data_IF_660265417177
#
_entry.id   IF_660265417177
#
_cell.length_a   1.000
_cell.length_b   1.000
_cell.length_c   1.000
_cell.angle_alpha   90.00
_cell.angle_beta   90.00
_cell.angle_gamma   90.00
#
_symmetry.space_group_name_H-M   'P 1'
#
loop_
_entity.id
_entity.type
_entity.pdbx_description
1 polymer ?
#
# COMPACT_ATOMS: atom_id res chain seq x y z
N UNK A 1 -17.60 -15.51 -9.28
CA UNK A 1 -17.52 -16.97 -9.56
C UNK A 1 -16.41 -17.67 -9.71
N UNK A 2 -15.85 -18.10 -8.65
CA UNK A 2 -14.77 -19.02 -7.98
C UNK A 2 -14.88 -20.60 -8.80
N UNK A 3 -13.91 -20.68 -9.44
CA UNK A 3 -13.58 -22.48 -9.26
C UNK A 3 -11.89 -22.50 -9.21
N UNK A 4 -11.82 -22.92 -8.51
CA UNK A 4 -10.65 -23.51 -8.23
C UNK A 4 -10.47 -24.82 -9.32
N UNK A 5 -9.23 -25.47 -9.93
CA UNK A 5 -8.97 -26.60 -10.11
C UNK A 5 -7.35 -27.05 -10.35
N UNK A 6 -7.10 -27.78 -9.17
CA UNK A 6 -5.98 -28.35 -9.08
C UNK A 6 -5.90 -30.04 -9.77
N UNK A 7 -5.24 -30.36 -10.47
CA UNK A 7 -5.18 -31.79 -10.79
C UNK A 7 -3.63 -32.45 -10.66
N UNK A 8 -2.91 -33.45 -10.24
CA UNK A 8 -1.65 -33.83 -9.76
C UNK A 8 -1.80 -35.24 -11.18
N UNK A 9 -0.66 -35.67 -10.87
CA UNK A 9 -0.56 -36.53 -11.20
C UNK A 9 0.34 -37.12 -13.38
N UNK A 10 1.25 -38.01 -13.79
CA UNK A 10 2.18 -38.58 -13.24
C UNK A 10 3.34 -39.07 -14.47
N UNK A 11 4.51 -39.01 -13.71
CA UNK A 11 5.38 -40.06 -13.86
C UNK A 11 6.64 -39.99 -15.40
N UNK A 12 7.28 -39.86 -15.24
CA UNK A 12 8.96 -41.18 -15.02
C UNK A 12 9.78 -40.43 -14.65
N UNK A 13 10.98 -40.38 -14.18
CA UNK A 13 11.54 -41.96 -13.30
C UNK A 13 12.58 -42.64 -14.32
N UNK A 14 13.89 -43.05 -14.67
CA UNK A 14 15.11 -43.35 -13.78
C UNK A 14 16.06 -43.36 -14.72
N UNK A 15 17.46 -42.84 -14.06
CA UNK A 15 18.31 -44.06 -13.39
C UNK A 15 19.94 -43.12 -13.52
N UNK A 16 20.54 -43.64 -12.52
CA UNK A 16 21.74 -43.41 -11.97
C UNK A 16 22.73 -44.52 -12.43
N UNK A 17 23.94 -44.74 -12.85
CA UNK A 17 24.91 -45.49 -12.52
C UNK A 17 26.03 -45.14 -12.99
N UNK A 18 27.15 -45.06 -11.79
CA UNK A 18 28.41 -45.13 -11.84
C UNK A 18 29.47 -46.12 -12.55
N UNK A 19 30.96 -45.68 -12.25
CA UNK A 19 31.90 -46.61 -13.29
C UNK A 19 32.26 -47.65 -12.05
N UNK A 20 33.34 -48.11 -12.59
CA UNK A 20 34.62 -47.98 -13.48
C UNK A 20 35.16 -49.80 -14.04
N UNK A 21 36.20 -49.87 -15.12
CA UNK A 21 36.87 -51.18 -15.07
C UNK A 21 37.95 -50.49 -16.35
N UNK A 22 38.83 -50.86 -15.85
CA UNK A 22 40.47 -50.36 -16.58
C UNK A 22 40.99 -52.27 -17.45
N UNK A 23 41.84 -51.84 -18.63
CA UNK A 23 42.31 -52.60 -18.84
C UNK A 23 43.65 -51.58 -20.13
N UNK A 24 45.06 -51.82 -20.01
CA UNK A 24 45.79 -51.38 -21.10
C UNK A 24 46.24 -52.12 -21.73
N UNK A 25 46.63 -51.76 -23.35
CA UNK A 25 47.43 -52.77 -24.08
C UNK A 25 48.10 -51.71 -25.26
N UNK A 26 49.20 -51.39 -24.94
CA UNK A 26 50.42 -50.95 -26.06
C UNK A 26 50.57 -50.35 -27.28
N UNK A 27 51.54 -49.63 -27.93
CA UNK A 27 51.58 -49.22 -29.29
C UNK A 27 52.23 -49.73 -30.23
N UNK A 28 51.98 -49.46 -31.41
CA UNK A 28 52.55 -49.53 -32.42
C UNK A 28 51.79 -48.72 -33.84
N UNK A 29 52.25 -47.85 -34.95
CA UNK A 29 54.05 -47.56 -35.40
C UNK A 29 53.73 -46.69 -36.53
N UNK A 30 54.80 -45.98 -36.67
CA UNK A 30 54.60 -44.99 -37.89
C UNK A 30 54.68 -45.72 -39.49
N UNK A 31 54.85 -44.90 -40.12
CA UNK A 31 55.68 -44.55 -41.06
C UNK A 31 55.26 -42.90 -41.64
N UNK A 32 56.67 -42.62 -41.53
CA UNK A 32 56.58 -41.72 -42.39
C UNK A 32 56.87 -41.77 -43.75
N UNK A 33 56.28 -40.70 -44.29
CA UNK A 33 56.84 -40.82 -46.48
C UNK A 33 55.92 -39.25 -47.03
N UNK A 34 56.52 -38.30 -46.91
CA UNK A 34 57.48 -37.66 -47.38
C UNK A 34 56.62 -37.01 -48.87
N UNK A 35 55.41 -36.43 -49.31
CA UNK A 35 56.21 -35.30 -50.69
C UNK A 35 55.37 -34.07 -50.42
N UNK A 36 55.95 -32.96 -51.16
CA UNK A 36 55.39 -31.25 -50.58
C UNK A 36 54.31 -31.32 -51.65
N UNK A 37 52.97 -30.27 -51.47
CA UNK A 37 52.82 -29.20 -52.40
C UNK A 37 51.54 -28.84 -51.47
N UNK A 38 51.12 -27.45 -51.21
CA UNK A 38 50.21 -26.40 -51.26
C UNK A 38 50.00 -25.37 -50.27
N UNK A 39 50.83 -24.72 -50.55
CA UNK A 39 50.55 -23.17 -49.29
C UNK A 39 49.23 -22.97 -49.65
N UNK A 40 48.59 -23.58 -48.28
CA UNK A 40 46.72 -23.40 -48.01
C UNK A 40 47.24 -21.74 -46.86
N UNK A 41 46.93 -21.17 -47.74
CA UNK A 41 46.73 -19.85 -47.20
C UNK A 41 45.66 -20.03 -46.06
N UNK A 42 46.31 -19.51 -45.18
CA UNK A 42 44.92 -19.05 -43.79
C UNK A 42 44.24 -18.04 -44.34
N UNK A 43 42.94 -18.26 -44.38
CA UNK A 43 41.76 -17.21 -44.60
C UNK A 43 41.39 -16.75 -43.10
N UNK A 44 42.28 -15.70 -43.20
CA UNK A 44 41.72 -14.89 -41.72
C UNK A 44 40.41 -14.27 -42.24
N UNK A 45 39.61 -14.70 -41.06
CA UNK A 45 37.99 -14.35 -41.33
C UNK A 45 38.16 -12.90 -41.28
N UNK A 46 37.95 -12.35 -42.48
CA UNK A 46 37.23 -10.95 -42.77
C UNK A 46 36.40 -10.79 -41.63
N UNK A 47 36.63 -9.66 -40.71
CA UNK A 47 35.41 -9.24 -40.02
C UNK A 47 34.69 -8.41 -41.24
N UNK A 48 33.93 -9.18 -41.67
CA UNK A 48 32.80 -7.66 -42.49
C UNK A 48 32.66 -6.51 -41.74
N UNK A 49 33.12 -5.49 -42.53
CA UNK A 49 32.31 -4.03 -41.75
C UNK A 49 31.34 -4.38 -41.59
N UNK A 50 30.55 -4.19 -40.42
CA UNK A 50 29.20 -3.97 -40.33
C UNK A 50 28.82 -2.63 -41.26
N UNK A 51 28.20 -2.42 -42.44
CA UNK A 51 28.12 -1.25 -43.30
C UNK A 51 27.94 -0.26 -42.53
N UNK A 52 28.95 0.80 -42.30
CA UNK A 52 28.98 2.06 -41.30
C UNK A 52 27.27 2.80 -41.48
N UNK A 53 27.25 2.67 -42.83
CA UNK A 53 25.68 3.41 -43.06
C UNK A 53 24.47 2.66 -43.05
N UNK A 54 24.39 1.40 -42.40
CA UNK A 54 23.58 0.53 -41.58
C UNK A 54 23.47 0.85 -40.03
N UNK A 55 24.45 0.48 -39.70
CA UNK A 55 25.12 1.11 -38.28
C UNK A 55 24.45 2.53 -38.00
N UNK A 56 24.38 3.81 -39.11
CA UNK A 56 24.21 5.14 -38.13
C UNK A 56 22.93 5.56 -38.84
N UNK A 57 22.27 4.37 -39.89
CA UNK A 57 20.93 4.60 -40.07
C UNK A 57 19.68 3.90 -38.44
N UNK A 58 20.41 2.74 -38.05
CA UNK A 58 19.92 2.59 -37.18
C UNK A 58 20.63 3.24 -35.41
N UNK A 59 20.81 3.97 -35.26
CA UNK A 59 21.66 4.74 -34.61
C UNK A 59 20.49 5.90 -34.68
N UNK A 60 20.27 6.52 -35.73
CA UNK A 60 19.27 7.35 -36.17
C UNK A 60 18.15 7.41 -35.75
N UNK A 61 17.36 6.35 -35.89
CA UNK A 61 16.28 5.41 -35.67
C UNK A 61 16.14 5.27 -33.84
N UNK A 62 17.20 4.61 -33.58
CA UNK A 62 16.86 4.54 -32.37
C UNK A 62 16.97 5.84 -31.36
N UNK A 63 17.64 7.11 -31.74
CA UNK A 63 17.44 7.99 -31.43
C UNK A 63 16.07 8.82 -31.45
N UNK A 64 15.64 8.78 -32.34
CA UNK A 64 14.17 9.51 -33.30
C UNK A 64 13.15 8.64 -32.36
N UNK A 65 13.30 7.14 -32.05
CA UNK A 65 12.54 6.55 -31.26
C UNK A 65 12.22 6.77 -29.81
N UNK A 66 13.44 7.18 -29.36
CA UNK A 66 13.59 8.00 -28.15
C UNK A 66 13.24 9.07 -27.49
N UNK A 67 13.58 10.30 -28.54
CA UNK A 67 12.81 11.46 -28.46
C UNK A 67 11.45 11.47 -28.73
N UNK A 68 10.69 10.61 -29.35
CA UNK A 68 9.29 10.18 -29.21
C UNK A 68 8.77 9.76 -27.66
N UNK A 69 9.48 8.69 -27.70
CA UNK A 69 9.15 8.34 -26.36
C UNK A 69 9.18 9.12 -25.31
N UNK A 70 10.19 10.43 -25.15
CA UNK A 70 10.44 10.99 -24.49
C UNK A 70 9.45 12.80 -24.21
N UNK A 71 9.10 12.89 -25.72
CA UNK A 71 7.94 13.45 -25.95
C UNK A 71 6.86 13.04 -25.12
N UNK A 72 6.39 11.86 -25.62
CA UNK A 72 5.46 11.31 -25.22
C UNK A 72 5.48 10.85 -23.61
N UNK A 73 6.44 10.92 -22.94
CA UNK A 73 6.39 10.30 -21.36
C UNK A 73 6.37 12.06 -20.36
N UNK A 74 6.40 12.99 -21.20
CA UNK A 74 6.34 14.31 -20.84
C UNK A 74 4.88 14.72 -20.90
N UNK A 75 4.32 14.49 -22.04
CA UNK A 75 3.48 15.41 -22.47
C UNK A 75 1.96 14.59 -21.12
N UNK A 76 0.75 15.35 -21.49
CA UNK A 76 -0.38 15.00 -20.72
C UNK A 76 -0.31 14.52 -19.19
N UNK A 77 0.69 15.33 -19.18
CA UNK A 77 0.41 15.34 -16.92
C UNK A 77 -0.37 16.72 -16.70
N UNK A 78 -1.49 16.39 -16.02
CA UNK A 78 -2.07 17.67 -15.30
C UNK A 78 -1.03 18.49 -14.07
N UNK A 79 -1.40 20.00 -14.56
CA UNK A 79 -0.62 20.90 -13.22
C UNK A 79 -1.55 20.98 -12.58
N UNK A 80 -2.61 21.10 -12.22
CA UNK A 80 -3.41 21.66 -11.41
C UNK A 80 -5.15 20.69 -11.62
N UNK A 81 -4.90 20.16 -10.81
CA UNK A 81 -6.52 19.92 -11.18
C UNK A 81 -7.70 20.25 -9.83
N UNK A 82 -8.67 20.85 -9.89
CA UNK A 82 -10.08 20.73 -9.11
C UNK A 82 -9.79 19.30 -8.16
N UNK A 83 -9.90 19.16 -6.87
CA UNK A 83 -10.22 17.95 -5.93
C UNK A 83 -12.00 17.81 -6.84
N UNK A 84 -12.15 16.23 -6.90
CA UNK A 84 -13.42 15.76 -7.71
C UNK A 84 -14.37 15.39 -6.80
N UNK A 85 -15.54 16.11 -7.19
CA UNK A 85 -17.15 16.20 -6.26
C UNK A 85 -17.06 14.85 -5.67
N UNK A 86 -17.87 15.04 -4.55
CA UNK A 86 -18.72 13.99 -4.13
C UNK A 86 -19.76 12.87 -4.49
N UNK A 87 -19.85 12.01 -4.74
CA UNK A 87 -21.27 11.58 -5.92
C UNK A 87 -22.23 11.81 -4.98
N UNK A 88 -22.86 12.05 -3.30
CA UNK A 88 -23.34 12.93 -2.60
C UNK A 88 -23.30 13.65 -1.64
N UNK A 89 -23.93 14.36 -1.28
CA UNK A 89 -23.99 15.09 -0.16
C UNK A 89 -23.11 14.79 1.38
N UNK A 90 -22.15 15.31 2.14
CA UNK A 90 -21.39 15.12 3.02
C UNK A 90 -22.49 14.63 3.92
N UNK A 91 -22.08 13.16 4.63
CA UNK A 91 -22.77 12.90 5.91
C UNK A 91 -21.81 13.10 7.31
N UNK A 92 -22.94 13.77 7.92
CA UNK A 92 -21.97 13.74 9.18
C UNK A 92 -22.52 13.21 10.20
N UNK A 93 -22.22 12.60 11.18
CA UNK A 93 -22.36 12.09 12.19
C UNK A 93 -22.10 12.15 13.71
N UNK A 94 -22.82 12.46 14.93
CA UNK A 94 -22.19 12.78 16.24
C UNK A 94 -22.30 11.76 17.26
N UNK A 95 -21.64 11.09 17.91
CA UNK A 95 -21.72 10.55 19.06
C UNK A 95 -21.51 10.76 19.95
N UNK A 96 -22.41 10.72 21.65
CA UNK A 96 -21.71 11.49 22.39
C UNK A 96 -21.94 13.07 22.22
N UNK A 97 -21.59 13.70 23.46
CA UNK A 97 -21.32 15.22 23.76
C UNK A 97 -20.28 15.42 24.26
N UNK A 98 -19.98 16.57 24.06
CA UNK A 98 -18.80 17.37 24.49
C UNK A 98 -18.46 17.87 25.87
N UNK A 99 -17.77 17.07 26.02
CA UNK A 99 -16.81 16.73 28.09
C UNK A 99 -15.58 17.70 28.05
N UNK A 100 -15.24 17.99 27.15
CA UNK A 100 -13.73 19.01 27.37
C UNK A 100 -12.62 18.00 27.09
N UNK A 101 -12.74 16.26 27.02
CA UNK A 101 -12.00 15.55 26.60
C UNK A 101 -11.29 15.44 25.56
N UNK A 102 -11.73 16.03 24.68
CA UNK A 102 -11.87 16.04 23.12
C UNK A 102 -12.37 14.82 22.18
N UNK A 103 -12.19 14.37 21.31
CA UNK A 103 -12.90 13.55 20.57
C UNK A 103 -11.97 12.82 19.42
N UNK A 104 -12.52 11.64 18.84
CA UNK A 104 -12.20 10.99 17.59
C UNK A 104 -12.93 11.34 16.24
N UNK A 105 -12.29 11.56 15.04
CA UNK A 105 -13.03 12.57 14.08
C UNK A 105 -12.70 11.46 12.84
N UNK A 106 -13.67 10.34 12.69
CA UNK A 106 -13.46 9.60 11.60
C UNK A 106 -13.43 9.99 10.68
N UNK A 107 -12.94 9.80 9.56
CA UNK A 107 -12.76 10.55 8.15
C UNK A 107 -12.75 9.56 7.15
N UNK A 108 -14.53 9.66 6.51
CA UNK A 108 -14.46 8.20 5.45
C UNK A 108 -14.61 10.08 4.06
N UNK A 109 -13.24 10.22 3.39
CA UNK A 109 -13.48 10.79 2.39
C UNK A 109 -14.09 9.92 1.03
N UNK A 110 -14.76 10.47 0.19
CA UNK A 110 -14.48 9.60 -0.92
C UNK A 110 -13.54 10.35 -2.40
N UNK A 111 -12.44 9.40 -2.09
CA UNK A 111 -11.54 9.74 -2.83
C UNK A 111 -11.50 9.04 -4.64
N UNK A 112 -10.72 9.70 -5.70
CA UNK A 112 -10.95 9.09 -6.77
C UNK A 112 -9.22 9.33 -7.61
N UNK A 113 -9.20 8.72 -8.55
CA UNK A 113 -7.66 8.30 -8.85
C UNK A 113 -7.62 10.48 -8.91
N UNK A 114 -8.66 10.86 -9.45
CA UNK A 114 -8.71 12.58 -9.97
C UNK A 114 -7.82 13.30 -8.74
N UNK A 115 -8.10 12.62 -7.51
CA UNK A 115 -7.71 13.50 -6.08
C UNK A 115 -6.12 13.19 -6.04
N UNK A 116 -5.74 12.46 -6.59
CA UNK A 116 -3.76 12.16 -6.03
C UNK A 116 -3.26 12.42 -7.46
N UNK A 117 -3.94 13.47 -8.54
CA UNK A 117 -3.23 14.32 -9.46
C UNK A 117 -2.02 14.82 -9.24
N UNK A 118 -2.25 15.60 -8.01
CA UNK A 118 -1.34 16.29 -7.39
C UNK A 118 -1.42 16.25 -5.43
N UNK A 119 -0.40 16.07 -4.98
CA UNK A 119 -0.53 16.45 -3.53
C UNK A 119 -1.28 17.89 -3.30
N UNK A 120 -1.23 18.68 -3.63
CA UNK A 120 -2.24 19.93 -3.60
C UNK A 120 -3.57 19.70 -3.65
N UNK A 121 -3.68 18.65 -4.77
CA UNK A 121 -5.37 18.26 -5.00
C UNK A 121 -6.30 17.43 -4.07
N UNK A 122 -4.82 16.29 -3.43
CA UNK A 122 -4.72 15.80 -2.58
C UNK A 122 -5.49 16.35 -0.84
N UNK A 123 -4.81 17.23 -0.77
CA UNK A 123 -4.96 18.52 0.29
C UNK A 123 -5.54 18.76 0.61
N UNK A 124 -6.05 19.28 -0.49
CA UNK A 124 -7.48 20.79 -0.52
C UNK A 124 -8.89 19.09 -0.55
N UNK A 125 -9.09 18.37 -1.27
CA UNK A 125 -10.14 17.39 -0.89
C UNK A 125 -9.97 16.95 0.33
N UNK A 126 -9.38 16.55 1.32
CA UNK A 126 -8.90 16.01 2.75
C UNK A 126 -9.54 17.57 3.71
N UNK A 127 -9.02 18.49 3.11
CA UNK A 127 -8.74 19.73 4.28
C UNK A 127 -10.20 20.18 4.38
N UNK A 128 -11.41 20.23 2.98
CA UNK A 128 -13.22 20.34 2.95
C UNK A 128 -13.17 19.56 3.79
N UNK A 129 -13.08 18.34 4.22
CA UNK A 129 -13.99 17.26 5.61
C UNK A 129 -13.54 17.88 6.92
N UNK A 130 -11.89 18.53 6.78
CA UNK A 130 -11.90 18.86 8.22
C UNK A 130 -12.56 20.33 8.65
N UNK A 131 -12.46 21.22 7.23
CA UNK A 131 -12.89 22.31 7.46
C UNK A 131 -14.74 22.25 7.88
N UNK A 132 -15.57 21.43 7.17
CA UNK A 132 -16.88 20.91 7.08
C UNK A 132 -17.08 20.36 9.04
N UNK A 133 -15.89 20.05 9.49
CA UNK A 133 -15.96 19.45 10.68
C UNK A 133 -15.39 20.57 11.93
N UNK A 134 -14.93 21.65 11.29
CA UNK A 134 -14.69 22.97 11.83
C UNK A 134 -15.93 23.97 12.08
N UNK A 135 -16.50 23.89 10.93
CA UNK A 135 -17.39 24.42 10.95
C UNK A 135 -18.44 24.32 11.25
N UNK A 136 -18.85 22.48 12.03
CA UNK A 136 -19.84 22.12 12.96
C UNK A 136 -19.32 22.45 14.29
N UNK A 137 -18.10 23.38 14.43
CA UNK A 137 -17.61 23.29 15.85
C UNK A 137 -17.14 21.59 16.54
N UNK A 138 -16.63 21.02 15.96
CA UNK A 138 -16.15 19.79 16.11
C UNK A 138 -14.42 19.54 16.43
N UNK A 139 -13.77 21.00 16.05
CA UNK A 139 -12.70 20.16 16.25
C UNK A 139 -12.30 21.19 17.60
N UNK A 140 -11.56 20.26 18.41
CA UNK A 140 -11.13 20.64 19.75
C UNK A 140 -9.83 21.10 19.86
N UNK A 141 -8.89 21.35 19.06
CA UNK A 141 -7.71 21.92 18.93
C UNK A 141 -7.01 20.53 19.55
N UNK A 142 -5.73 20.38 19.71
CA UNK A 142 -5.19 19.49 20.19
C UNK A 142 -5.67 18.17 20.32
N UNK A 143 -6.88 18.74 21.52
CA UNK A 143 -7.70 17.43 21.71
C UNK A 143 -8.28 16.71 20.82
N UNK A 144 -8.49 17.14 19.93
CA UNK A 144 -9.40 16.18 18.62
C UNK A 144 -8.16 15.02 17.93
N UNK A 145 -8.38 14.13 17.53
CA UNK A 145 -7.70 13.09 16.54
C UNK A 145 -8.23 12.67 15.45
N UNK A 146 -8.03 13.62 14.44
CA UNK A 146 -8.15 12.67 12.78
C UNK A 146 -8.02 11.59 12.66
N UNK A 147 -8.89 10.80 11.96
CA UNK A 147 -8.46 9.25 12.02
C UNK A 147 -8.72 9.41 10.13
N UNK A 148 -7.99 9.31 9.10
CA UNK A 148 -7.83 8.61 7.67
C UNK A 148 -8.19 7.31 7.53
N UNK A 149 -8.51 7.07 6.36
CA UNK A 149 -8.65 5.29 6.24
C UNK A 149 -6.87 4.86 5.34
N UNK A 150 -7.24 3.60 5.53
CA UNK A 150 -5.73 2.75 5.39
C UNK A 150 -5.47 3.14 3.67
N UNK A 151 -3.98 3.10 2.81
CA UNK A 151 -3.91 3.38 1.83
C UNK A 151 -4.56 5.18 1.21
N UNK A 152 -4.67 5.72 2.29
CA UNK A 152 -4.86 6.97 1.69
C UNK A 152 -3.60 8.27 1.25
N UNK A 153 -2.41 7.56 1.79
CA UNK A 153 -0.89 7.94 1.02
C UNK A 153 -0.61 7.11 0.29
N UNK A 154 -1.26 5.90 -0.43
CA UNK A 154 -0.50 5.07 -1.00
C UNK A 154 -0.61 5.43 -2.73
N UNK A 155 -1.62 5.74 -2.81
CA UNK A 155 -2.18 6.27 -4.46
C UNK A 155 -1.54 7.78 -4.39
N UNK A 156 -0.83 8.15 -3.61
CA UNK A 156 0.31 9.08 -3.98
C UNK A 156 1.07 8.78 -5.73
N UNK A 157 1.36 7.70 -4.95
CA UNK A 157 1.85 6.71 -6.85
C UNK A 157 1.65 7.36 -8.24
N UNK A 158 0.31 7.72 -8.19
CA UNK A 158 -0.13 8.53 -9.09
C UNK A 158 -0.07 10.19 -9.37
N UNK A 159 0.54 10.34 -8.15
CA UNK A 159 1.09 12.13 -8.22
C UNK A 159 1.80 12.52 -9.71
N UNK A 160 1.47 13.83 -9.69
CA UNK A 160 2.39 14.06 -11.67
C UNK A 160 1.91 13.00 -12.49
N UNK A 161 1.38 12.03 -12.75
CA UNK A 161 1.05 10.95 -14.01
C UNK A 161 0.37 11.53 -15.08
N UNK A 162 0.42 11.21 -16.22
CA UNK A 162 -0.16 11.35 -17.33
C UNK A 162 -1.65 11.45 -16.85
N UNK A 163 -2.86 11.94 -17.61
CA UNK A 163 -4.32 11.97 -17.90
C UNK A 163 -4.85 10.30 -18.18
N UNK A 164 -3.75 9.67 -19.45
CA UNK A 164 -3.97 8.39 -19.51
C UNK A 164 -3.56 7.39 -18.46
N UNK A 165 -2.79 7.58 -17.38
CA UNK A 165 -3.05 7.17 -16.00
C UNK A 165 -4.16 7.24 -14.82
N UNK A 166 -3.91 8.72 -15.07
CA UNK A 166 -5.25 9.08 -13.72
C UNK A 166 -6.95 8.33 -14.23
N UNK A 167 -7.03 8.70 -15.57
CA UNK A 167 -8.15 8.55 -15.94
C UNK A 167 -8.52 7.04 -16.62
N UNK A 168 -7.76 6.21 -16.54
CA UNK A 168 -7.61 4.66 -16.92
C UNK A 168 -9.01 4.17 -16.40
N UNK A 169 -9.66 3.03 -16.71
CA UNK A 169 -10.87 1.80 -16.45
C UNK A 169 -10.31 1.32 -15.02
N UNK A 170 -9.32 1.16 -14.90
CA UNK A 170 -8.87 0.21 -14.46
C UNK A 170 -7.11 0.00 -14.01
N UNK A 171 -6.99 -0.18 -12.69
CA UNK A 171 -5.61 0.03 -12.05
C UNK A 171 -4.55 -0.75 -13.03
N UNK A 172 -5.04 -1.81 -13.66
CA UNK A 172 -3.62 -2.64 -14.23
C UNK A 172 -3.13 -1.77 -15.26
N UNK A 173 -4.28 -1.24 -16.19
CA UNK A 173 -3.99 -0.39 -17.23
C UNK A 173 -3.13 1.31 -16.83
N UNK A 174 -3.46 1.81 -15.71
CA UNK A 174 -2.67 2.74 -14.76
C UNK A 174 -1.38 2.30 -14.92
N UNK A 175 -1.04 1.19 -13.90
CA UNK A 175 0.09 0.91 -13.71
C UNK A 175 0.95 0.60 -15.02
N UNK A 176 0.28 0.27 -15.79
CA UNK A 176 1.15 -0.19 -16.70
C UNK A 176 1.66 1.08 -17.83
N UNK A 177 1.03 2.20 -17.95
CA UNK A 177 0.66 3.71 -18.76
C UNK A 177 2.27 4.16 -17.53
N UNK A 178 2.09 4.14 -16.17
CA UNK A 178 3.10 4.56 -15.73
C UNK A 178 4.87 3.94 -15.62
N UNK A 179 4.74 2.33 -15.78
CA UNK A 179 5.57 1.90 -16.04
C UNK A 179 6.21 2.24 -17.21
N UNK A 180 5.26 1.94 -18.21
CA UNK A 180 6.13 2.75 -19.39
C UNK A 180 6.64 4.03 -19.48
N UNK A 181 5.78 5.06 -18.96
CA UNK A 181 6.14 6.38 -18.82
C UNK A 181 7.84 6.45 -18.08
N UNK A 182 7.75 5.37 -17.71
CA UNK A 182 9.35 5.59 -16.23
C UNK A 182 9.78 4.64 -17.10
N UNK A 183 10.11 4.14 -18.36
CA UNK A 183 10.59 2.57 -18.40
C UNK A 183 11.78 2.63 -18.14
N UNK A 184 12.72 3.64 -18.31
CA UNK A 184 14.12 2.58 -17.96
C UNK A 184 14.16 2.71 -16.29
N UNK A 185 14.03 3.61 -15.54
CA UNK A 185 13.49 3.34 -13.99
C UNK A 185 13.37 2.57 -13.44
N UNK A 186 11.55 1.87 -14.33
CA UNK A 186 10.45 0.82 -13.89
C UNK A 186 11.76 -0.77 -13.89
N UNK A 187 12.24 -0.81 -15.74
CA UNK A 187 13.44 -1.70 -16.12
C UNK A 187 14.45 -2.09 -14.89
N UNK A 188 14.79 -0.97 -14.40
CA UNK A 188 16.28 -1.04 -13.43
C UNK A 188 15.53 -1.65 -11.96
N UNK A 189 14.25 -0.85 -11.37
CA UNK A 189 13.81 -1.53 -10.36
C UNK A 189 13.55 -3.23 -10.40
N UNK A 190 12.61 -3.55 -11.47
CA UNK A 190 12.47 -5.17 -12.17
C UNK A 190 13.53 -5.48 -11.94
N UNK A 191 14.98 -5.43 -12.54
CA UNK A 191 15.97 -6.13 -12.75
C UNK A 191 16.38 -5.78 -11.11
N UNK A 192 16.24 -5.13 -10.07
CA UNK A 192 17.29 -5.09 -8.83
C UNK A 192 16.11 -5.24 -7.48
N UNK A 193 14.76 -5.77 -8.01
CA UNK A 193 13.99 -5.99 -7.33
C UNK A 193 14.20 -7.07 -5.86
N UNK A 194 13.79 -7.25 -5.08
CA UNK A 194 14.28 -8.54 -3.70
C UNK A 194 13.40 -9.90 -4.53
N UNK A 195 13.87 -10.41 -3.40
CA UNK A 195 12.91 -12.20 -3.59
C UNK A 195 11.68 -11.58 -3.44
N UNK A 196 10.60 -11.13 -4.31
CA UNK A 196 9.22 -10.73 -3.70
C UNK A 196 8.40 -11.56 -4.92
N UNK A 197 6.93 -12.01 -4.32
CA UNK A 197 6.45 -12.46 -5.30
C UNK A 197 5.46 -11.73 -6.77
N UNK A 198 6.02 -10.67 -6.33
CA UNK A 198 4.87 -9.64 -7.16
C UNK A 198 5.90 -8.31 -7.14
N UNK A 199 7.00 -8.88 -8.27
CA UNK A 199 8.21 -7.74 -8.78
C UNK A 199 7.88 -6.62 -9.39
N UNK A 200 6.86 -6.26 -10.13
CA UNK A 200 6.68 -5.41 -10.90
C UNK A 200 5.53 -4.07 -9.76
N UNK A 201 4.61 -4.80 -8.60
CA UNK A 201 4.23 -3.69 -7.69
C UNK A 201 5.07 -3.50 -6.94
N UNK A 202 6.26 -4.21 -6.52
CA UNK A 202 7.55 -3.71 -5.74
C UNK A 202 8.35 -2.51 -6.84
N UNK A 203 8.18 -2.60 -7.78
CA UNK A 203 8.92 -1.99 -8.63
C UNK A 203 8.26 -0.22 -8.99
N UNK A 204 6.67 -0.58 -9.03
CA UNK A 204 6.10 0.65 -9.28
C UNK A 204 5.44 1.45 -7.76
N UNK A 205 5.96 0.88 -6.78
CA UNK A 205 5.89 1.74 -5.33
C UNK A 205 7.34 1.84 -5.04
N UNK A 206 7.97 1.55 -5.46
CA UNK A 206 9.65 2.24 -4.69
C UNK A 206 9.96 3.02 -6.29
N UNK A 207 9.36 2.84 -7.13
CA UNK A 207 10.01 4.50 -8.16
C UNK A 207 9.41 5.63 -8.03
N UNK A 208 8.66 5.92 -7.12
CA UNK A 208 8.39 6.51 -6.37
C UNK A 208 8.03 7.08 -5.22
N UNK A 209 8.74 6.25 -4.27
CA UNK A 209 8.99 6.37 -2.78
C UNK A 209 9.13 7.54 -2.25
N UNK A 210 10.56 8.02 -2.64
CA UNK A 210 10.84 9.64 -2.48
C UNK A 210 9.86 11.23 -2.31
N UNK A 211 9.42 10.82 -3.60
CA UNK A 211 8.12 11.82 -4.00
C UNK A 211 6.61 11.40 -2.95
N UNK A 212 6.58 10.05 -2.91
CA UNK A 212 5.24 9.87 -2.12
C UNK A 212 5.80 9.86 -0.68
N UNK A 213 6.84 10.22 0.06
CA UNK A 213 7.24 10.27 1.30
C UNK A 213 6.84 11.61 1.51
N UNK A 214 7.79 12.41 0.72
CA UNK A 214 8.10 13.82 0.86
C UNK A 214 6.14 14.78 0.80
N UNK A 215 5.62 14.15 -0.31
CA UNK A 215 3.92 14.64 -0.41
C UNK A 215 3.11 13.85 0.69
N UNK A 216 3.08 12.73 1.33
CA UNK A 216 2.40 12.01 2.35
C UNK A 216 2.81 13.45 3.53
N UNK A 217 4.23 13.53 3.76
CA UNK A 217 4.57 14.18 5.03
C UNK A 217 4.10 16.18 4.92
N UNK A 218 3.92 16.08 3.51
CA UNK A 218 3.37 17.50 3.21
C UNK A 218 2.00 17.99 3.47
N UNK A 219 1.30 16.71 2.98
CA UNK A 219 -0.64 16.62 3.07
C UNK A 219 -0.92 16.63 4.37
N UNK A 220 -0.20 15.77 5.09
CA UNK A 220 -0.99 15.67 6.79
C UNK A 220 -0.33 16.52 7.88
N UNK A 221 0.89 16.66 7.37
CA UNK A 221 1.59 17.65 8.96
C UNK A 221 0.51 19.18 8.15
N UNK A 222 0.68 19.96 6.80
CA UNK A 222 -0.19 20.85 6.62
C UNK A 222 -1.19 21.00 6.84
N UNK A 223 -1.90 19.83 6.84
CA UNK A 223 -3.69 19.61 7.62
C UNK A 223 -3.89 19.12 9.11
N UNK A 224 -2.61 19.09 9.57
CA UNK A 224 -2.37 18.75 11.16
C UNK A 224 -2.51 20.19 11.79
N UNK A 225 -1.30 20.80 11.12
CA UNK A 225 -0.96 22.29 11.75
C UNK A 225 -2.27 23.45 11.00
N UNK A 226 -2.95 23.39 9.85
CA UNK A 226 -3.75 24.14 9.52
C UNK A 226 -5.04 24.49 10.40
N UNK A 227 -5.18 23.08 10.84
CA UNK A 227 -6.61 22.36 11.80
C UNK A 227 -6.14 22.72 13.10
N UNK A 228 -4.98 22.58 13.30
CA UNK A 228 -4.77 22.40 15.30
C UNK A 228 -4.79 21.32 15.95
N UNK A 229 -4.65 20.16 14.87
CA UNK A 229 -5.47 18.59 15.55
C UNK A 229 -4.38 17.62 15.28
N UNK A 230 -4.25 16.70 16.20
CA UNK A 230 -3.59 15.49 15.60
C UNK A 230 -4.18 14.75 14.43
N UNK A 231 -3.70 14.12 13.91
CA UNK A 231 -3.64 13.58 12.17
C UNK A 231 -3.49 11.92 12.14
N UNK A 232 -3.62 10.94 12.02
CA UNK A 232 -3.93 9.34 11.90
C UNK A 232 -3.57 9.65 10.31
N UNK A 233 -2.69 9.93 9.53
CA UNK A 233 -2.45 9.78 8.23
C UNK A 233 -2.65 8.84 7.32
N UNK A 234 -4.02 7.83 7.85
CA UNK A 234 -4.38 6.93 7.28
C UNK A 234 -2.93 5.43 6.90
N UNK A 235 -3.17 5.47 6.20
CA UNK A 235 -1.52 4.64 5.65
C UNK A 235 -1.02 4.96 3.96
N UNK A 236 0.49 4.63 3.88
CA UNK A 236 1.05 4.37 2.49
C UNK A 236 2.20 3.48 2.31
N UNK A 237 2.66 2.91 1.76
CA UNK A 237 3.67 1.71 1.20
C UNK A 237 4.62 2.27 0.91
N UNK A 238 5.78 2.26 1.31
CA UNK A 238 7.10 2.80 1.51
C UNK A 238 8.30 1.71 1.92
N UNK A 239 9.46 1.76 1.18
CA UNK A 239 10.63 0.92 1.57
C UNK A 239 11.41 1.29 2.54
N UNK A 240 11.10 0.84 3.79
CA UNK A 240 11.82 0.70 5.00
C UNK A 240 12.23 2.20 5.59
N UNK A 241 10.34 2.65 5.83
CA UNK A 241 10.34 4.13 6.19
C UNK A 241 11.26 4.85 7.29
N UNK A 242 11.69 5.59 7.73
CA UNK A 242 12.12 6.28 9.14
C UNK A 242 11.92 7.72 8.94
N UNK A 243 12.20 7.57 10.45
CA UNK A 243 12.17 9.38 10.92
C UNK A 243 13.70 9.93 10.97
N UNK A 244 14.49 11.06 9.83
CA UNK A 244 15.78 11.24 10.06
C UNK A 244 15.18 13.00 10.24
N UNK A 245 15.81 13.39 11.28
CA UNK A 245 15.85 14.62 11.96
C UNK A 245 14.23 14.99 11.73
N UNK A 246 13.48 14.34 12.18
CA UNK A 246 11.74 14.48 11.96
C UNK A 246 11.39 14.16 10.80
N UNK A 247 11.70 14.10 9.82
CA UNK A 247 11.41 13.79 8.22
C UNK A 247 11.15 12.38 7.84
N UNK A 248 9.91 11.80 7.25
CA UNK A 248 9.91 11.07 6.83
C UNK A 248 11.13 10.20 5.39
N UNK A 249 11.64 9.92 5.15
CA UNK A 249 12.83 9.13 4.23
C UNK A 249 12.78 7.68 4.49
N UNK A 250 13.12 7.12 3.04
CA UNK A 250 12.76 6.15 2.31
C UNK A 250 14.40 5.43 2.65
N UNK A 251 14.32 3.86 2.04
CA UNK A 251 15.84 3.50 1.92
C UNK A 251 15.32 2.78 0.55
N UNK A 252 15.79 3.68 -0.46
CA UNK A 252 16.26 2.89 -2.46
C UNK A 252 16.39 1.31 -2.17
N UNK A 253 15.23 0.65 -3.04
CA UNK A 253 15.81 -0.76 -2.84
C UNK A 253 15.39 -1.49 -1.59
N UNK A 254 15.21 -1.48 -0.03
CA UNK A 254 14.91 -1.87 0.63
C UNK A 254 13.30 -2.57 0.47
N UNK A 255 12.83 -3.70 1.60
CA UNK A 255 11.36 -4.20 1.56
C UNK A 255 10.32 -3.29 1.49
N UNK A 256 9.44 -3.57 0.87
CA UNK A 256 8.34 -2.21 1.07
C UNK A 256 7.46 -2.62 2.29
N UNK A 257 7.15 -2.03 3.05
CA UNK A 257 6.03 -1.63 4.29
C UNK A 257 4.55 -1.38 4.34
N UNK A 258 3.70 -1.37 4.63
CA UNK A 258 2.96 -0.45 4.84
C UNK A 258 2.62 -0.29 6.16
N UNK A 259 2.72 1.62 6.30
CA UNK A 259 2.93 2.60 7.27
C UNK A 259 1.94 3.28 7.85
N UNK A 260 1.50 3.50 8.99
CA UNK A 260 1.34 4.92 9.33
C UNK A 260 1.47 5.81 10.36
N UNK A 261 1.31 7.36 9.80
CA UNK A 261 2.01 8.54 10.78
C UNK A 261 0.74 9.35 11.69
N UNK A 262 1.44 9.54 13.35
CA UNK A 262 0.74 10.00 13.87
C UNK A 262 1.10 11.23 13.52
N UNK A 263 0.50 12.59 13.07
CA UNK A 263 1.21 13.55 13.29
C UNK A 263 0.49 14.49 14.23
N UNK A 264 1.27 15.55 14.95
CA UNK A 264 0.71 16.27 16.15
C UNK A 264 0.29 17.53 15.23
N UNK A 265 -0.51 18.24 16.02
CA UNK A 265 -1.31 19.67 15.88
C UNK A 265 0.18 20.91 14.99
N UNK A 266 1.57 20.68 15.37
CA UNK A 266 2.42 21.57 14.90
C UNK A 266 3.06 21.38 13.64
N UNK A 267 1.93 20.37 13.11
CA UNK A 267 2.23 19.11 11.70
C UNK A 267 3.90 18.73 11.29
N UNK A 268 4.46 18.22 12.64
CA UNK A 268 5.69 17.08 12.77
C UNK A 268 4.95 15.78 12.70
N UNK A 269 5.66 15.01 12.60
CA UNK A 269 5.37 13.68 12.87
C UNK A 269 6.19 12.93 14.32
N UNK A 270 4.72 12.73 15.01
CA UNK A 270 4.81 12.22 16.69
C UNK A 270 5.36 10.68 16.15
N UNK A 271 6.74 10.21 16.95
CA UNK A 271 7.47 9.23 16.47
C UNK A 271 6.84 7.77 17.82
N UNK A 272 7.21 6.75 17.44
CA UNK A 272 7.38 6.32 16.25
C UNK A 272 6.09 5.86 15.39
N UNK A 273 7.02 5.33 13.79
CA UNK A 273 6.57 5.51 13.31
C UNK A 273 5.05 4.19 12.93
N UNK A 274 4.54 3.67 12.71
CA UNK A 274 3.48 2.44 12.98
C UNK A 274 3.42 1.67 11.80
N UNK A 275 4.00 0.02 12.07
CA UNK A 275 4.16 -0.80 10.84
C UNK A 275 3.22 -1.78 10.93
N UNK A 276 2.31 -2.01 9.68
CA UNK A 276 1.44 -3.19 9.37
C UNK A 276 2.04 -4.21 10.15
N UNK A 277 1.50 -5.12 11.64
CA UNK A 277 2.42 -6.22 11.56
C UNK A 277 1.79 -7.31 10.90
N UNK A 278 0.07 -7.70 10.83
CA UNK A 278 -0.27 -8.79 9.35
C UNK A 278 -0.56 -8.10 7.98
N UNK A 279 -0.11 -7.82 7.38
CA UNK A 279 -0.31 -7.89 6.17
C UNK A 279 -1.39 -8.92 5.73
N UNK A 280 -2.55 -8.79 4.76
CA UNK A 280 -2.93 -9.90 3.91
C UNK A 280 -2.42 -10.37 2.97
N UNK A 281 -3.02 -11.42 2.45
CA UNK A 281 -2.41 -12.78 1.62
C UNK A 281 -1.84 -11.38 -0.16
N UNK A 282 -2.34 -10.59 -0.11
CA UNK A 282 -2.18 -9.70 -1.84
C UNK A 282 -1.34 -8.66 -1.45
N UNK A 283 -1.05 -8.26 -0.23
CA UNK A 283 0.11 -7.06 0.29
C UNK A 283 1.56 -8.11 0.30
N UNK A 284 1.29 -9.15 1.06
CA UNK A 284 2.52 -10.28 1.21
C UNK A 284 3.23 -10.43 -0.12
N UNK A 285 2.50 -9.71 -0.91
CA UNK A 285 3.41 -10.53 -2.90
C UNK A 285 4.42 -9.25 -2.85
N UNK A 286 4.64 -8.55 -1.84
CA UNK A 286 4.91 -7.40 -2.49
C UNK A 286 5.84 -6.34 -1.28
N UNK A 287 5.03 -6.70 0.11
CA UNK A 287 5.14 -5.80 1.11
C UNK A 287 5.73 -6.92 2.49
N UNK A 288 6.90 -6.52 3.78
CA UNK A 288 6.77 -7.01 4.40
C UNK A 288 6.06 -6.93 5.62
N UNK A 289 5.49 -7.55 6.54
CA UNK A 289 5.20 -7.29 7.90
C UNK A 289 6.04 -6.47 9.45
N UNK A 290 5.56 -6.31 9.95
CA UNK A 290 5.93 -5.13 10.94
C UNK A 290 6.78 -6.50 12.02
N UNK A 291 6.89 -6.02 13.57
CA UNK A 291 7.12 -6.52 14.61
C UNK A 291 5.77 -6.86 15.52
N UNK A 292 4.85 -7.88 15.25
CA UNK A 292 4.30 -8.29 16.28
C UNK A 292 4.57 -8.07 17.71
N UNK A 293 3.31 -7.67 18.10
CA UNK A 293 2.98 -7.55 19.81
C UNK A 293 3.39 -6.52 20.53
N UNK A 294 4.14 -5.10 19.37
CA UNK A 294 4.62 -3.83 20.25
C UNK A 294 4.37 -2.79 19.45
N UNK A 295 3.07 -2.98 18.99
CA UNK A 295 2.20 -1.86 18.04
C UNK A 295 2.37 -0.49 19.02
N UNK A 296 2.54 0.59 18.54
CA UNK A 296 2.96 1.89 18.95
C UNK A 296 1.87 2.20 19.54
N UNK A 297 1.87 2.93 20.81
CA UNK A 297 0.80 3.66 21.58
C UNK A 297 1.20 5.43 21.42
N UNK A 298 0.83 6.11 21.51
CA UNK A 298 1.11 7.43 21.48
C UNK A 298 0.35 8.68 22.47
N UNK A 299 0.89 8.96 23.30
CA UNK A 299 0.58 9.70 24.37
C UNK A 299 0.08 11.11 23.38
N UNK A 300 -1.35 11.63 23.93
CA UNK A 300 -1.97 12.81 22.92
C UNK A 300 -2.74 13.85 24.19
N UNK A 301 -3.05 15.10 24.19
CA UNK A 301 -3.57 15.82 24.86
C UNK A 301 -5.45 14.76 25.08
N UNK A 302 -5.63 14.19 24.16
CA UNK A 302 -6.85 13.47 24.65
C UNK A 302 -6.83 12.25 25.28
N UNK A 303 -5.69 11.78 25.27
CA UNK A 303 -5.35 10.70 25.72
C UNK A 303 -4.66 9.74 25.21
N UNK A 304 -4.04 8.31 25.79
CA UNK A 304 -3.41 7.57 25.37
C UNK A 304 -3.69 6.57 24.15
N UNK A 305 -3.10 7.05 22.76
CA UNK A 305 -3.77 6.24 21.70
C UNK A 305 -2.99 5.45 21.03
N UNK A 306 -4.12 3.80 21.34
CA UNK A 306 -3.80 3.10 20.22
C UNK A 306 -3.50 3.39 19.07
N UNK A 307 -2.62 2.65 17.47
CA UNK A 307 -2.93 2.52 16.06
C UNK A 307 -2.80 1.60 16.12
N UNK A 308 -3.67 0.74 15.51
CA UNK A 308 -3.27 -0.07 14.51
C UNK A 308 -3.62 -0.30 12.68
N UNK A 309 -3.46 -0.94 12.37
CA UNK A 309 -3.96 -0.97 10.81
C UNK A 309 -4.67 -2.21 10.29
N UNK A 310 -5.97 -1.78 10.07
CA UNK A 310 -6.44 -2.76 9.20
C UNK A 310 -6.41 -4.40 9.94
N UNK A 311 -6.07 -5.18 9.01
CA UNK A 311 -6.28 -6.40 9.44
C UNK A 311 -5.17 -6.81 11.13
N UNK A 312 -4.47 -5.83 11.47
CA UNK A 312 -3.92 -5.90 12.41
C UNK A 312 -4.74 -6.10 13.84
N UNK A 313 -5.90 -4.92 13.48
CA UNK A 313 -7.63 -5.25 14.39
C UNK A 313 -8.17 -6.79 14.74
N UNK A 314 -7.82 -7.62 13.90
CA UNK A 314 -8.03 -9.14 13.81
C UNK A 314 -7.39 -9.93 14.91
N UNK A 315 -6.47 -9.44 15.26
CA UNK A 315 -5.01 -10.38 15.98
C UNK A 315 -5.05 -10.19 17.47
N UNK A 316 -5.10 -10.67 18.28
CA UNK A 316 -5.10 -10.32 19.98
C UNK A 316 -4.33 -9.97 19.80
N UNK A 317 -2.81 -10.21 19.63
CA UNK A 317 -1.60 -9.85 19.92
C UNK A 317 -0.72 -8.15 19.78
N UNK A 318 -2.20 -7.92 18.52
CA UNK A 318 -1.64 -6.51 18.23
C UNK A 318 -2.47 -5.59 19.32
N UNK A 319 -2.93 -6.13 20.50
CA UNK A 319 -3.82 -5.17 21.63
C UNK A 319 -2.78 -5.05 22.44
N UNK A 320 -1.73 -6.27 22.71
CA UNK A 320 -1.01 -6.53 23.93
C UNK A 320 -0.52 -5.31 24.66
N UNK A 321 0.27 -4.70 23.59
CA UNK A 321 1.05 -3.01 23.99
C UNK A 321 0.13 -2.10 24.28
N UNK A 322 -1.20 -2.06 23.77
CA UNK A 322 -2.50 -1.06 23.85
C UNK A 322 -2.61 -1.36 25.19
N UNK A 323 -3.10 -2.26 26.26
CA UNK A 323 -3.33 -3.04 27.22
C UNK A 323 -2.23 -2.51 27.80
N UNK A 324 -1.02 -3.19 28.03
CA UNK A 324 0.01 -2.33 28.89
C UNK A 324 0.53 -1.10 29.35
N UNK A 325 -0.13 -0.64 28.10
CA UNK A 325 0.29 1.09 28.13
C UNK A 325 -0.71 2.03 28.63
N UNK A 326 -2.06 1.23 29.02
CA UNK A 326 -3.20 1.50 29.73
C UNK A 326 -4.21 2.77 28.18
N UNK A 327 -3.34 2.18 27.24
CA UNK A 327 -4.49 3.07 26.03
C UNK A 327 -6.01 3.21 26.38
N UNK A 328 -6.62 4.16 26.10
CA UNK A 328 -8.10 4.71 26.29
C UNK A 328 -8.51 5.00 25.30
N UNK A 329 -7.70 5.27 24.03
CA UNK A 329 -8.08 5.50 22.51
C UNK A 329 -7.68 4.68 21.40
N UNK A 330 -8.59 4.14 20.73
CA UNK A 330 -7.87 3.77 19.59
C UNK A 330 -8.24 4.11 17.95
N UNK A 331 -7.17 4.22 17.11
CA UNK A 331 -7.36 4.44 15.84
C UNK A 331 -7.18 3.23 14.98
N UNK A 332 -8.18 2.50 13.85
CA UNK A 332 -8.02 1.79 13.04
C UNK A 332 -8.41 2.31 11.47
N UNK A 333 -7.48 2.87 10.78
CA UNK A 333 -7.71 2.68 9.46
C UNK A 333 -7.64 1.51 8.83
N UNK A 334 -8.49 1.47 8.22
CA UNK A 334 -9.08 0.43 7.09
C UNK A 334 -9.21 0.43 5.67
N UNK A 335 -8.96 -0.20 5.20
CA UNK A 335 -9.30 -0.31 3.52
C UNK A 335 -10.45 -1.81 3.39
N UNK A 336 -11.52 -2.19 2.39
CA UNK A 336 -12.10 -3.24 2.47
C UNK A 336 -12.07 -3.04 0.67
N UNK A 337 -10.83 -4.08 -0.02
CA UNK A 337 -10.90 -3.99 -1.46
C UNK A 337 -12.43 -4.28 -1.75
N UNK A 338 -13.00 -3.76 -3.37
CA UNK A 338 -14.12 -4.55 -3.92
C UNK A 338 -15.39 -4.05 -3.80
N UNK A 339 -16.02 -3.52 -4.55
CA UNK A 339 -17.63 -3.40 -4.46
C UNK A 339 -18.68 -4.35 -3.99
N UNK A 340 -19.26 -4.10 -2.87
CA UNK A 340 -19.78 -5.18 -1.75
C UNK A 340 -19.38 -6.10 -1.20
N UNK A 341 -17.77 -6.12 -0.78
CA UNK A 341 -16.84 -6.50 0.25
C UNK A 341 -17.56 -7.04 1.53
N UNK A 342 -18.36 -6.18 2.28
CA UNK A 342 -19.01 -6.43 3.20
C UNK A 342 -20.27 -7.12 3.43
N UNK A 343 -20.74 -7.70 2.22
CA UNK A 343 -21.85 -8.63 1.89
C UNK A 343 -21.33 -9.81 1.67
N UNK A 344 -20.47 -10.39 1.04
CA UNK A 344 -19.97 -11.57 1.13
C UNK A 344 -19.46 -12.26 2.47
N UNK A 345 -19.49 -13.70 2.47
CA UNK A 345 -19.57 -14.66 3.30
C UNK A 345 -17.66 -14.50 3.80
N UNK A 346 -17.61 -14.35 4.82
CA UNK A 346 -16.48 -14.28 5.47
C UNK A 346 -15.49 -15.33 5.21
N UNK A 347 -14.21 -15.34 4.90
CA UNK A 347 -13.80 -16.69 4.54
C UNK A 347 -12.55 -16.89 5.73
N UNK A 348 -12.77 -16.25 7.04
CA UNK A 348 -11.82 -16.09 8.20
C UNK A 348 -10.70 -15.22 7.97
N UNK A 349 -9.51 -15.53 8.60
CA UNK A 349 -8.61 -14.66 8.54
C UNK A 349 -7.80 -14.35 7.12
N UNK A 350 -7.19 -13.56 6.51
CA UNK A 350 -6.65 -13.50 5.23
C UNK A 350 -5.26 -12.72 6.07
N UNK A 351 -4.02 -13.69 4.81
CA UNK A 351 -2.35 -13.22 5.88
C UNK A 351 -1.88 -13.85 6.78
N UNK A 352 -2.56 -14.40 7.73
CA UNK A 352 -2.04 -15.31 8.82
C UNK A 352 -3.31 -16.11 9.68
N UNK A 353 -2.99 -17.24 10.08
CA UNK A 353 -3.94 -18.28 10.55
C UNK A 353 -4.60 -17.38 11.78
N UNK A 354 -6.11 -18.09 11.81
CA UNK A 354 -7.37 -17.62 12.42
C UNK A 354 -6.65 -17.16 14.04
N UNK A 355 -6.82 -16.62 14.67
CA UNK A 355 -6.61 -16.53 16.34
C UNK A 355 -7.52 -17.90 17.35
N UNK A 356 -7.13 -17.94 17.86
CA UNK A 356 -7.70 -18.95 18.74
C UNK A 356 -9.04 -18.99 19.25
N UNK A 357 -9.20 -17.61 19.62
CA UNK A 357 -10.51 -17.14 20.10
C UNK A 357 -11.73 -17.00 18.59
N UNK A 358 -11.30 -17.26 17.47
CA UNK A 358 -12.30 -17.29 16.08
C UNK A 358 -13.54 -18.66 16.65
N UNK A 359 -14.68 -18.34 16.57
CA UNK A 359 -15.66 -19.67 15.89
C UNK A 359 -15.29 -20.16 14.91
N UNK A 360 -14.92 -21.23 14.73
CA UNK A 360 -15.00 -21.97 13.35
C UNK A 360 -16.18 -21.80 12.46
N UNK A 361 -17.58 -22.14 13.43
CA UNK A 361 -18.61 -22.04 12.26
C UNK A 361 -19.04 -21.15 11.75
N UNK A 362 -18.29 -20.09 12.09
CA UNK A 362 -18.86 -18.99 11.51
C UNK A 362 -18.52 -18.46 10.02
N UNK A 363 -17.42 -18.79 9.86
CA UNK A 363 -16.94 -18.93 8.70
C UNK A 363 -17.46 -19.50 7.51
N UNK A 364 -17.81 -18.31 6.67
CA UNK A 364 -18.64 -19.37 5.18
C UNK A 364 -19.95 -18.48 5.93
N UNK A 365 -20.34 -18.40 7.10
CA UNK A 365 -21.36 -18.29 7.64
C UNK A 365 -22.04 -16.68 7.96
N UNK A 366 -20.96 -15.93 8.79
CA UNK A 366 -21.17 -14.32 8.65
C UNK A 366 -21.22 -13.38 7.61
N UNK A 367 -21.47 -12.59 7.30
CA UNK A 367 -20.73 -11.89 6.30
C UNK A 367 -19.55 -11.05 7.15
N UNK A 368 -18.32 -10.20 6.04
CA UNK A 368 -17.71 -9.87 6.41
C UNK A 368 -17.68 -8.28 7.48
N UNK A 369 -18.83 -7.72 6.91
CA UNK A 369 -19.23 -6.87 7.89
C UNK A 369 -19.47 -7.58 9.20
N UNK A 370 -20.45 -8.65 9.71
CA UNK A 370 -20.53 -8.98 10.52
C UNK A 370 -19.12 -9.70 11.46
N UNK A 371 -18.33 -10.23 10.25
CA UNK A 371 -17.73 -10.44 11.65
C UNK A 371 -16.28 -9.24 11.71
N UNK A 372 -16.20 -8.30 10.66
CA UNK A 372 -15.37 -7.11 11.86
C UNK A 372 -15.92 -6.61 12.66
N UNK A 373 -17.32 -6.71 12.89
CA UNK A 373 -18.11 -6.42 14.33
C UNK A 373 -17.96 -7.86 15.53
N UNK A 374 -17.71 -8.65 15.24
CA UNK A 374 -17.82 -9.74 16.16
C UNK A 374 -16.15 -9.91 16.46
N UNK A 375 -15.02 -10.08 15.65
CA UNK A 375 -13.77 -10.08 15.56
C UNK A 375 -12.75 -9.52 15.53
N UNK A 376 -13.05 -8.24 15.26
CA UNK A 376 -11.88 -7.12 14.80
C UNK A 376 -11.97 -6.00 16.14
N UNK A 377 -12.25 -4.60 16.18
CA UNK A 377 -11.59 -3.28 17.14
C UNK A 377 -12.68 -3.39 18.15
N UNK A 378 -14.17 -3.24 17.18
CA UNK A 378 -15.19 -3.03 18.73
C UNK A 378 -15.68 -4.07 19.63
N UNK A 379 -15.05 -5.21 18.80
CA UNK A 379 -15.52 -6.26 19.67
C UNK A 379 -13.99 -6.16 20.57
N UNK A 380 -13.03 -6.39 20.46
CA UNK A 380 -11.75 -6.43 21.01
C UNK A 380 -11.54 -5.40 22.31
N UNK A 381 -11.41 -4.02 21.75
CA UNK A 381 -10.92 -3.05 22.02
C UNK A 381 -11.09 -2.52 23.35
N UNK A 382 -12.58 -2.55 24.04
CA UNK A 382 -13.50 -2.48 25.04
C UNK A 382 -12.82 -3.50 26.38
N UNK A 383 -12.70 -4.58 26.12
CA UNK A 383 -11.78 -5.92 26.96
C UNK A 383 -10.21 -5.35 27.20
N UNK A 384 -9.84 -4.85 26.46
CA UNK A 384 -8.23 -4.29 26.78
C UNK A 384 -8.22 -2.70 27.31
N UNK A 385 -9.34 -2.17 27.79
CA UNK A 385 -9.26 -0.65 28.32
C UNK A 385 -9.61 0.23 27.97
N UNK A 386 -9.97 0.04 26.27
CA UNK A 386 -10.26 0.96 25.16
C UNK A 386 -11.85 1.19 25.47
N UNK A 387 -11.82 2.22 25.68
CA UNK A 387 -13.85 2.62 26.17
C UNK A 387 -13.84 4.15 24.89
N UNK A 388 -13.19 4.30 24.05
CA UNK A 388 -13.22 4.99 22.95
C UNK A 388 -12.25 4.92 21.60
N UNK A 389 -13.13 4.98 20.35
CA UNK A 389 -12.58 4.43 19.27
C UNK A 389 -12.59 4.13 17.95
N UNK A 390 -12.04 4.33 17.02
CA UNK A 390 -13.02 4.26 15.63
C UNK A 390 -12.04 3.52 14.57
N UNK A 391 -12.35 2.61 13.66
CA UNK A 391 -12.17 1.98 12.40
C UNK A 391 -13.00 2.43 11.54
N UNK A 392 -11.79 3.06 10.63
CA UNK A 392 -12.84 3.99 9.41
C UNK A 392 -12.08 3.48 8.28
N UNK A 393 -12.94 3.01 7.18
CA UNK A 393 -12.65 2.52 5.90
C UNK A 393 -12.58 3.63 4.70
N UNK A 394 -11.57 3.04 3.66
CA UNK A 394 -11.60 3.77 2.55
C UNK A 394 -12.80 3.81 1.87
N UNK A 395 -13.49 4.98 1.07
CA UNK A 395 -14.58 5.11 0.24
C UNK A 395 -13.82 6.00 -0.92
N UNK A 396 -14.33 5.76 -1.99
CA UNK A 396 -14.29 6.38 -3.16
C UNK A 396 -14.10 5.34 -4.56
N UNK A 397 -13.52 6.04 -5.69
CA UNK A 397 -13.72 5.20 -6.75
C UNK A 397 -11.94 5.29 -7.54
N UNK A 398 -11.17 4.38 -6.50
CA UNK A 398 -9.80 4.42 -7.46
C UNK A 398 -9.72 3.20 -8.24
N UNK A 399 -9.94 4.12 -9.41
CA UNK A 399 -9.65 2.79 -10.36
C UNK A 399 -11.30 1.78 -10.30
N UNK A 400 -10.72 0.83 -10.49
CA UNK A 400 -11.72 -0.50 -10.51
C UNK A 400 -11.58 -1.47 -9.47
N UNK A 401 -10.72 -0.96 -8.12
CA UNK A 401 -10.56 -1.41 -7.29
C UNK A 401 -11.54 -1.53 -6.23
N UNK A 402 -12.61 -0.81 -6.45
CA UNK A 402 -13.76 -1.11 -5.75
C UNK A 402 -13.78 -0.06 -4.37
N UNK A 403 -14.41 -0.19 -3.56
CA UNK A 403 -14.25 -0.06 -2.02
C UNK A 403 -15.71 -0.68 -1.32
N UNK A 404 -15.44 -0.82 0.42
CA UNK A 404 -16.57 -1.28 0.84
C UNK A 404 -16.58 -1.10 2.34
N UNK A 405 -17.52 -1.24 3.10
CA UNK A 405 -17.50 -0.63 4.52
C UNK A 405 -17.87 0.70 5.07
N UNK A 406 -18.00 0.82 6.57
CA UNK A 406 -18.42 1.97 6.71
C UNK A 406 -17.65 2.21 8.55
N UNK A 407 -17.64 3.17 8.86
CA UNK A 407 -16.99 3.64 10.20
C UNK A 407 -17.56 2.69 11.26
N UNK A 408 -16.65 2.01 11.63
CA UNK A 408 -17.10 1.56 13.27
C UNK A 408 -16.11 2.27 14.48
N UNK A 409 -17.13 2.31 15.67
CA UNK A 409 -16.82 2.95 16.58
C UNK A 409 -17.38 2.21 17.69
N UNK A 410 -16.05 2.48 19.07
CA UNK A 410 -16.67 2.28 20.17
C UNK A 410 -16.51 3.21 20.95
N UNK A 411 -17.37 3.69 21.59
CA UNK A 411 -18.46 5.11 22.31
C UNK A 411 -18.83 4.18 24.10
N UNK A 412 -17.80 5.07 25.00
CA UNK A 412 -17.99 4.58 26.32
C UNK A 412 -18.43 2.86 26.35
N UNK A 413 -17.71 2.44 25.65
CA UNK A 413 -17.26 0.84 25.74
C UNK A 413 -18.23 -0.28 25.02
N UNK A 414 -19.14 0.54 24.06
CA UNK A 414 -20.19 0.45 23.55
C UNK A 414 -19.87 0.22 22.06
N UNK A 415 -19.92 -0.71 21.60
CA UNK A 415 -20.01 -1.04 19.46
C UNK A 415 -20.66 -0.46 18.73
N UNK A 416 -20.77 0.82 17.91
CA UNK A 416 -21.56 1.57 17.07
C UNK A 416 -20.96 1.54 15.36
N UNK A 417 -22.50 1.42 15.19
CA UNK A 417 -21.79 0.72 13.26
C UNK A 417 -22.28 1.74 12.45
N UNK A 418 -22.21 2.69 12.11
CA UNK A 418 -22.51 3.80 10.90
C UNK A 418 -23.13 2.69 9.42
N UNK A 419 -23.77 3.42 8.74
CA UNK A 419 -24.49 2.54 7.61
C UNK A 419 -23.72 2.58 6.47
N UNK A 420 -23.55 1.67 5.62
CA UNK A 420 -22.21 1.93 4.54
C UNK A 420 -23.10 3.06 3.50
N UNK A 421 -22.54 3.99 2.63
CA UNK A 421 -23.21 5.22 2.00
C UNK A 421 -22.29 5.49 0.82
N UNK A 422 -22.70 5.53 0.00
CA UNK A 422 -22.16 6.00 -1.29
C UNK A 422 -21.84 7.37 -1.08
N UNK A 423 -21.54 8.13 -0.12
CA UNK A 423 -21.00 9.39 0.02
C UNK A 423 -19.77 9.60 0.69
N UNK A 424 -19.37 10.77 0.82
CA UNK A 424 -18.70 10.96 2.18
C UNK A 424 -19.26 10.73 3.04
N UNK A 425 -18.27 10.72 4.94
CA UNK A 425 -19.14 10.68 5.69
C UNK A 425 -17.76 10.91 6.88
N UNK A 426 -18.14 11.79 7.89
CA UNK A 426 -17.74 12.55 8.58
C UNK A 426 -18.29 11.36 9.58
N UNK A 427 -17.80 11.00 11.14
CA UNK A 427 -18.23 10.50 12.37
C UNK A 427 -17.03 11.07 13.21
N UNK A 428 -17.90 11.73 14.58
CA UNK A 428 -17.52 12.42 15.26
C UNK A 428 -17.73 11.84 16.63
N UNK A 429 -16.88 11.16 17.42
CA UNK A 429 -16.87 10.21 18.83
C UNK A 429 -16.22 11.27 19.89
N UNK A 430 -17.17 11.66 20.43
CA UNK A 430 -16.93 12.25 22.01
C UNK A 430 -16.20 11.84 23.01
N UNK A 431 -15.73 12.06 23.40
CA UNK A 431 -14.32 11.21 24.77
C UNK A 431 -15.25 11.53 26.31
N UNK A 432 -15.87 10.31 26.51
CA UNK A 432 -16.87 10.40 27.56
C UNK A 432 -16.00 11.22 28.82
#
# INVERSE_FOLDING_TARGET
MCISGAVQHEKLALFCGKAPFTHAITPRGLPAQTSPGACAKVRATVFLPFPMRVLRFVLVALAACWAAWFLWAIAGRPTDTAPSPDPAPLQMHSLGSPQGRGNLLALQPWLTAQDYASATTLERKLASYLQAAFDAGWLQGPKTIAVFPEYTGTWLVAEGEKRSAIDAADVGTAMTTVALTHLPSFLYRMATAPAVAAPDKWALFTLKAESMAASYEAVFGNLSRRFGVHVVAGSIVLPQPELVDGHLRVHPGAPLVNMSALFGPDGRIVPPLVIKAFPIDDEKTFTNAGATGQLPVFNTPAGTLALLICADAWYPQAYANARQAGATLMAVPSFSAGDRAWQVPWGGYNGAPNAADVDTRDIGRLTEAQAWQKYAMVARAPRQGVHTGVNVFLRGQLWDLGSDGATLAVHAGQAVAQPVRASATITNVWIP
#
